data_IF_847437593382
#
_entry.id   IF_847437593382
#
_cell.length_a   1.000
_cell.length_b   1.000
_cell.length_c   1.000
_cell.angle_alpha   90.00
_cell.angle_beta   90.00
_cell.angle_gamma   90.00
#
_symmetry.space_group_name_H-M   'P 1'
#
loop_
_entity.id
_entity.type
_entity.pdbx_description
1 polymer ?
#
# COMPACT_ATOMS: atom_id res chain seq x y z
N UNK A 1 10.93 13.17 1.63
CA UNK A 1 10.23 12.42 1.35
C UNK A 1 9.31 12.03 3.37
N UNK A 2 8.66 11.35 3.21
CA UNK A 2 7.84 10.63 4.77
C UNK A 2 9.14 10.37 5.42
N UNK A 3 9.08 9.86 6.50
CA UNK A 3 10.15 9.02 7.75
C UNK A 3 9.42 7.84 7.29
N UNK A 4 9.80 7.00 6.60
CA UNK A 4 9.05 5.90 6.48
C UNK A 4 9.02 4.62 7.90
N UNK A 5 10.00 5.40 9.30
CA UNK A 5 9.79 4.74 10.28
C UNK A 5 8.13 5.01 11.13
N UNK A 6 8.28 6.25 10.41
CA UNK A 6 6.69 6.51 10.69
C UNK A 6 5.42 6.04 10.45
N UNK A 7 5.60 5.10 9.48
CA UNK A 7 4.06 4.41 9.05
C UNK A 7 4.40 3.00 9.83
N UNK A 8 3.16 2.88 10.57
CA UNK A 8 2.55 2.15 11.01
C UNK A 8 2.97 0.79 11.14
N UNK A 9 2.96 -0.33 11.74
CA UNK A 9 3.81 -1.73 11.66
C UNK A 9 2.03 -2.54 11.11
N UNK A 10 0.91 -2.39 11.57
CA UNK A 10 -0.04 -3.18 11.62
C UNK A 10 -1.36 -1.63 11.44
N UNK A 11 -2.58 -2.69 11.25
CA UNK A 11 -3.54 -1.76 11.27
C UNK A 11 -3.50 -1.27 9.63
N UNK A 12 -5.12 -0.64 9.01
CA UNK A 12 -5.23 -0.48 8.42
C UNK A 12 -4.90 1.26 7.85
N UNK A 13 -4.41 1.55 6.49
CA UNK A 13 -4.54 2.68 6.54
C UNK A 13 -5.58 3.33 4.98
N UNK A 14 -5.69 4.47 4.90
CA UNK A 14 -6.10 4.67 3.53
C UNK A 14 -5.24 5.02 2.48
N UNK A 15 -6.03 5.81 1.28
CA UNK A 15 -4.92 5.86 0.06
C UNK A 15 -4.19 7.26 0.82
N UNK A 16 -4.81 8.56 1.36
CA UNK A 16 -4.61 9.89 1.83
C UNK A 16 -3.35 9.54 3.44
N UNK A 17 -3.43 7.90 3.36
CA UNK A 17 -2.28 8.05 4.78
C UNK A 17 -0.90 6.99 4.20
N UNK A 18 -1.33 6.29 2.81
CA UNK A 18 -0.38 5.76 2.02
C UNK A 18 0.25 6.70 1.19
N UNK A 19 -0.60 7.52 0.54
CA UNK A 19 0.15 8.62 -0.89
C UNK A 19 1.49 9.20 -0.31
N UNK A 20 1.76 10.13 0.53
CA UNK A 20 3.07 10.31 0.83
C UNK A 20 4.38 9.82 0.91
N UNK A 21 4.55 8.01 1.08
CA UNK A 21 5.20 7.23 1.33
C UNK A 21 5.19 6.39 -0.40
N UNK A 22 3.86 6.49 -0.75
CA UNK A 22 4.39 5.49 -2.33
C UNK A 22 4.42 6.89 -3.41
N UNK A 23 5.13 6.62 -3.71
CA UNK A 23 6.21 7.92 -4.88
C UNK A 23 4.84 7.47 -5.83
N UNK A 24 3.88 7.19 -6.21
CA UNK A 24 3.16 6.74 -7.42
C UNK A 24 1.67 7.20 -7.04
N UNK A 25 1.03 7.61 -8.63
CA UNK A 25 -0.14 8.16 -8.37
C UNK A 25 -1.42 7.10 -8.05
N UNK A 26 -2.60 7.34 -7.20
CA UNK A 26 -3.03 5.86 -7.23
C UNK A 26 -3.81 5.61 -8.15
N UNK A 27 -3.65 6.07 -9.81
CA UNK A 27 -4.41 5.22 -10.82
C UNK A 27 -2.59 3.40 -10.96
N UNK A 28 -1.62 4.49 -10.97
CA UNK A 28 -0.43 3.54 -10.93
C UNK A 28 -0.28 2.41 -9.89
N UNK A 29 -0.88 2.81 -8.42
CA UNK A 29 -1.48 1.72 -7.84
C UNK A 29 -1.90 0.96 -7.83
N UNK A 30 -3.36 1.32 -8.45
CA UNK A 30 -4.36 0.35 -8.68
C UNK A 30 -3.95 -0.72 -10.18
N UNK A 31 -3.08 -0.07 -10.52
CA UNK A 31 -2.82 -1.38 -11.67
C UNK A 31 -1.69 -2.32 -11.47
N UNK A 32 -1.03 -1.81 -10.52
CA UNK A 32 0.29 -2.73 -9.88
C UNK A 32 -0.51 -3.81 -8.92
N UNK A 33 -1.16 -2.96 -8.26
CA UNK A 33 -2.82 -4.20 -7.34
C UNK A 33 -3.18 -5.29 -8.86
N UNK A 34 -3.62 -4.78 -9.37
CA UNK A 34 -4.11 -5.77 -9.99
C UNK A 34 -3.26 -6.35 -11.03
N UNK A 35 -2.05 -6.27 -10.81
CA UNK A 35 -1.00 -6.97 -11.78
C UNK A 35 -0.18 -8.18 -10.34
N UNK A 36 -0.62 -7.45 -9.18
CA UNK A 36 -0.34 -8.75 -8.06
C UNK A 36 0.85 -8.12 -7.29
N UNK A 37 1.70 -6.20 -7.76
CA UNK A 37 2.69 -6.01 -7.27
C UNK A 37 2.69 -4.95 -6.02
N UNK A 38 1.31 -4.79 -5.90
CA UNK A 38 1.08 -4.04 -5.07
C UNK A 38 -0.12 -4.15 -4.34
N UNK A 39 -0.31 -4.25 -2.88
CA UNK A 39 -0.96 -4.42 -1.57
C UNK A 39 -2.16 -4.62 -2.18
N UNK A 40 -3.22 -5.70 -1.50
CA UNK A 40 -4.53 -5.61 -2.24
C UNK A 40 -5.21 -4.74 -1.10
N UNK A 41 -6.11 -3.60 -1.48
CA UNK A 41 -7.28 -2.80 -0.78
C UNK A 41 -8.19 -3.57 -0.42
N UNK A 42 -8.82 -3.92 0.65
CA UNK A 42 -9.89 -4.66 1.17
C UNK A 42 -11.08 -3.07 1.15
N UNK A 43 -12.09 -3.69 1.35
CA UNK A 43 -13.05 -2.53 1.25
C UNK A 43 -14.54 -2.48 2.28
N UNK A 44 -14.25 -1.60 3.28
CA UNK A 44 -15.15 -1.36 4.49
C UNK A 44 -16.16 -0.33 4.14
N UNK A 45 -16.97 -0.59 3.36
CA UNK A 45 -18.61 0.07 2.75
C UNK A 45 -17.84 0.63 1.65
N UNK A 46 -17.81 2.48 2.38
CA UNK A 46 -17.07 2.89 0.59
C UNK A 46 -15.63 3.02 0.58
N UNK A 47 -14.98 2.73 1.18
CA UNK A 47 -13.31 3.10 1.54
C UNK A 47 -12.80 2.15 1.50
N UNK A 48 -11.46 2.37 0.71
CA UNK A 48 -10.33 1.56 0.24
C UNK A 48 -9.93 1.80 1.40
N UNK A 49 -8.87 0.58 2.21
CA UNK A 49 -7.80 0.66 3.31
C UNK A 49 -7.02 -0.59 2.54
N UNK A 50 -5.80 -0.47 3.17
CA UNK A 50 -4.85 -1.27 2.52
C UNK A 50 -3.86 -1.74 3.95
N UNK A 51 -4.07 -3.22 4.39
CA UNK A 51 -3.28 -3.59 5.67
C UNK A 51 -1.81 -2.78 5.71
N UNK A 52 -1.34 -1.94 6.89
CA UNK A 52 -0.24 -1.07 7.13
C UNK A 52 1.31 -2.74 6.95
N UNK A 53 0.88 -3.64 7.33
CA UNK A 53 2.01 -4.72 7.90
C UNK A 53 2.15 -4.57 5.56
N UNK A 54 1.27 -5.12 4.54
CA UNK A 54 1.55 -5.30 3.12
C UNK A 54 2.29 -4.00 2.48
N UNK A 55 1.47 -2.81 3.09
CA UNK A 55 2.64 -1.49 2.43
C UNK A 55 4.22 -1.72 3.06
N UNK A 56 4.27 -1.89 4.40
CA UNK A 56 5.37 -1.82 5.22
C UNK A 56 6.47 -2.95 4.21
N UNK A 57 5.71 -4.24 3.65
CA UNK A 57 6.59 -4.90 3.17
C UNK A 57 6.52 -4.76 1.44
N UNK A 58 5.72 -3.92 1.05
CA UNK A 58 6.06 -3.60 -0.17
C UNK A 58 6.98 -2.39 -0.06
N UNK A 59 6.76 -1.47 0.88
CA UNK A 59 7.99 0.01 0.81
C UNK A 59 9.87 -0.91 1.07
N UNK A 60 9.53 -1.58 1.95
CA UNK A 60 10.78 -2.38 2.08
C UNK A 60 11.27 -2.68 0.63
N UNK A 61 10.54 -3.24 -0.17
CA UNK A 61 11.35 -4.11 -1.08
C UNK A 61 10.35 -4.08 -2.80
N UNK A 62 9.61 -2.69 -3.12
CA UNK A 62 8.56 -2.55 -3.90
C UNK A 62 9.14 -3.32 -5.71
N UNK A 63 10.04 -3.92 -5.79
CA UNK A 63 10.33 -4.74 -6.91
C UNK A 63 10.43 -5.80 -6.88
N UNK A 64 10.52 -6.47 -5.45
CA UNK A 64 10.33 -8.05 -5.87
C UNK A 64 9.22 -8.41 -4.87
N UNK A 65 8.02 -7.56 -4.26
CA UNK A 65 7.06 -7.22 -3.86
C UNK A 65 5.78 -8.10 -4.56
N UNK A 66 5.52 -9.35 -4.12
CA UNK A 66 4.50 -10.31 -4.50
C UNK A 66 2.98 -9.90 -3.37
N UNK A 67 2.01 -9.71 -3.90
CA UNK A 67 0.80 -9.69 -2.91
C UNK A 67 0.60 -11.43 -3.20
N UNK A 68 0.50 -12.23 -1.73
CA UNK A 68 0.18 -13.12 -1.93
C UNK A 68 -1.82 -13.77 -2.36
N UNK A 69 -1.60 -14.51 -3.18
CA UNK A 69 -3.13 -14.89 -3.44
C UNK A 69 -4.51 -14.42 -2.78
#
# INVERSE_FOLDING_TARGET
MPNLDAFPETGRSRWRDIEPFVRYSREWARQHEMAGRFPKRQHMGRTALWENSEIKRWLADPVNYRAEA
#
